data_IF_127469925510
#
_entry.id   IF_127469925510
#
_cell.length_a   1.000
_cell.length_b   1.000
_cell.length_c   1.000
_cell.angle_alpha   90.00
_cell.angle_beta   90.00
_cell.angle_gamma   90.00
#
_symmetry.space_group_name_H-M   'P 1'
#
loop_
_entity.id
_entity.type
_entity.pdbx_description
1 polymer ?
#
# COMPACT_ATOMS: atom_id res chain seq x y z
N UNK A 1 16.98 3.42 -16.16
CA UNK A 1 15.89 3.96 -16.35
C UNK A 1 15.06 3.63 -15.59
N UNK A 2 14.35 4.38 -14.77
CA UNK A 2 13.23 4.14 -13.85
C UNK A 2 11.94 3.67 -14.57
N UNK A 3 11.29 2.37 -13.98
CA UNK A 3 10.38 1.35 -14.40
C UNK A 3 9.92 1.19 -13.95
N UNK A 4 8.36 1.24 -13.54
CA UNK A 4 7.18 0.90 -12.63
C UNK A 4 6.21 -0.37 -14.21
N UNK A 5 5.50 -1.44 -13.85
CA UNK A 5 4.47 -2.33 -14.53
C UNK A 5 3.11 -2.41 -13.47
N UNK A 6 2.58 -1.80 -14.25
CA UNK A 6 1.12 -2.17 -13.94
C UNK A 6 0.38 -2.75 -14.50
N UNK A 7 0.05 -4.25 -13.62
CA UNK A 7 -0.77 -5.21 -14.04
C UNK A 7 -2.51 -4.66 -13.49
N UNK A 8 -3.29 -4.93 -14.52
CA UNK A 8 -4.82 -4.68 -14.56
C UNK A 8 -5.46 -6.07 -14.80
N UNK A 9 -4.73 -6.64 -13.80
CA UNK A 9 -5.45 -8.30 -13.21
C UNK A 9 -6.63 -8.86 -12.46
N UNK A 10 -6.89 -7.84 -12.39
CA UNK A 10 -8.62 -7.78 -11.41
C UNK A 10 -9.69 -7.90 -11.92
N UNK A 11 -10.94 -7.77 -12.13
CA UNK A 11 -11.94 -7.60 -13.11
C UNK A 11 -12.41 -6.62 -12.33
N UNK A 12 -12.74 -6.88 -10.64
CA UNK A 12 -13.45 -5.80 -9.53
C UNK A 12 -12.99 -4.90 -9.43
N UNK A 13 -11.82 -4.02 -10.34
CA UNK A 13 -11.28 -2.62 -10.43
C UNK A 13 -12.07 -1.50 -11.00
N UNK A 14 -12.11 -0.49 -10.80
CA UNK A 14 -12.35 0.74 -11.56
C UNK A 14 -11.29 1.05 -12.62
N UNK A 15 -11.64 0.22 -13.63
CA UNK A 15 -10.54 0.74 -14.93
C UNK A 15 -10.55 1.81 -15.26
N UNK A 16 -11.72 2.93 -15.29
CA UNK A 16 -11.71 3.77 -15.19
C UNK A 16 -10.76 4.99 -14.50
N UNK A 17 -11.20 4.83 -13.35
CA UNK A 17 -10.81 5.57 -12.14
C UNK A 17 -9.36 5.66 -12.63
N UNK A 18 -8.26 4.19 -12.45
CA UNK A 18 -6.95 3.77 -12.14
C UNK A 18 -6.64 4.28 -13.49
N UNK A 19 -6.98 4.09 -14.67
CA UNK A 19 -6.44 4.59 -15.97
C UNK A 19 -6.65 6.17 -16.08
N UNK A 20 -7.30 7.00 -15.51
CA UNK A 20 -7.16 8.54 -15.51
C UNK A 20 -6.57 8.94 -14.39
N UNK A 21 -6.45 8.07 -13.28
CA UNK A 21 -4.70 7.83 -12.44
C UNK A 21 -3.52 7.78 -12.78
N UNK A 22 -3.52 6.69 -13.75
CA UNK A 22 -2.49 6.90 -15.00
C UNK A 22 -2.23 7.82 -15.28
N UNK A 23 -2.96 8.18 -16.40
CA UNK A 23 -2.87 9.64 -17.06
C UNK A 23 -2.20 10.68 -16.76
N UNK A 24 -3.10 11.27 -15.05
CA UNK A 24 -2.04 12.08 -14.49
C UNK A 24 -0.80 12.02 -13.91
N UNK A 25 -0.68 10.51 -13.66
CA UNK A 25 0.86 10.23 -13.05
C UNK A 25 1.90 10.90 -14.43
N UNK A 26 1.44 10.06 -15.75
CA UNK A 26 2.26 10.17 -16.79
C UNK A 26 2.72 11.40 -16.81
N UNK A 27 1.89 12.62 -16.86
CA UNK A 27 2.09 13.86 -17.34
C UNK A 27 3.11 15.06 -15.90
N UNK A 28 3.05 14.33 -14.94
CA UNK A 28 3.56 14.58 -14.16
C UNK A 28 5.01 14.30 -14.00
N UNK A 29 5.04 13.01 -14.05
CA UNK A 29 6.46 12.20 -13.70
C UNK A 29 6.95 11.42 -15.33
N UNK A 30 7.30 12.32 -16.31
CA UNK A 30 8.12 12.04 -17.70
C UNK A 30 9.17 11.91 -17.56
N UNK A 31 9.79 11.38 -16.36
CA UNK A 31 11.23 10.34 -16.46
C UNK A 31 11.16 9.31 -15.81
N UNK A 32 9.62 8.55 -15.84
CA UNK A 32 9.20 7.28 -15.13
C UNK A 32 8.39 6.43 -16.12
N UNK A 33 9.20 5.32 -16.82
CA UNK A 33 8.48 4.64 -17.94
C UNK A 33 7.63 3.54 -17.33
N UNK A 34 6.21 4.01 -17.72
CA UNK A 34 5.31 3.19 -17.60
C UNK A 34 4.16 2.01 -18.11
N UNK A 35 4.56 0.68 -17.52
CA UNK A 35 4.32 -0.47 -18.59
C UNK A 35 2.72 -0.94 -18.22
N UNK A 36 1.93 -0.73 -19.14
CA UNK A 36 0.69 -1.23 -18.64
C UNK A 36 0.26 -2.48 -19.27
N UNK A 37 0.05 -3.52 -18.43
CA UNK A 37 -0.69 -4.64 -19.12
C UNK A 37 -1.99 -4.80 -18.38
N UNK A 38 -2.47 -5.11 -19.44
CA UNK A 38 -3.93 -5.32 -19.01
C UNK A 38 -4.62 -5.88 -20.37
N UNK A 39 -6.46 -6.14 -20.67
CA UNK A 39 -6.84 -6.45 -21.58
C UNK A 39 -7.30 -4.91 -22.63
N UNK A 40 -7.27 -5.23 -23.92
CA UNK A 40 -7.81 -4.27 -24.92
C UNK A 40 -8.34 -2.81 -24.44
N UNK A 41 -9.37 -4.03 -24.22
CA UNK A 41 -10.85 -2.88 -24.05
C UNK A 41 -10.79 -2.01 -22.94
N UNK A 42 -10.23 -2.83 -21.42
CA UNK A 42 -9.85 -1.62 -20.43
C UNK A 42 -8.74 -0.51 -20.45
N UNK A 43 -7.72 -0.87 -21.19
CA UNK A 43 -6.07 0.19 -21.19
C UNK A 43 -6.31 1.02 -23.07
N UNK A 44 -7.45 0.92 -23.82
CA UNK A 44 -7.48 1.49 -25.50
C UNK A 44 -8.01 3.42 -24.40
N UNK A 45 -8.39 3.40 -23.88
CA UNK A 45 -8.64 4.94 -23.73
C UNK A 45 -6.92 5.51 -23.06
N UNK A 46 -5.75 5.09 -23.23
CA UNK A 46 -4.43 5.47 -22.39
C UNK A 46 -3.96 5.79 -23.79
N UNK A 47 -3.47 6.86 -24.31
CA UNK A 47 -2.52 7.23 -25.61
C UNK A 47 -1.24 6.38 -25.20
N UNK A 48 -0.51 5.52 -26.29
CA UNK A 48 0.57 5.33 -25.92
C UNK A 48 1.57 6.63 -26.06
N UNK A 49 2.63 6.80 -25.31
CA UNK A 49 3.62 7.85 -25.64
C UNK A 49 5.05 7.04 -25.18
N UNK A 50 6.32 8.16 -25.40
CA UNK A 50 7.19 7.49 -24.91
C UNK A 50 7.29 7.10 -23.19
N UNK A 51 6.76 7.42 -22.40
CA UNK A 51 7.16 7.31 -21.14
C UNK A 51 6.04 5.71 -21.17
N UNK A 52 4.62 5.54 -21.77
CA UNK A 52 3.47 4.62 -21.55
C UNK A 52 3.32 3.87 -22.60
N UNK A 53 4.05 2.74 -22.40
CA UNK A 53 4.05 1.41 -23.05
C UNK A 53 2.63 0.61 -22.75
N UNK A 54 1.60 0.09 -23.89
CA UNK A 54 0.96 -0.80 -23.61
C UNK A 54 0.92 -1.67 -24.17
N UNK A 55 0.90 -3.02 -23.41
CA UNK A 55 0.98 -4.54 -23.30
C UNK A 55 -0.21 -5.70 -22.82
N UNK A 56 -0.86 -5.66 -24.26
CA UNK A 56 -2.26 -6.44 -24.23
C UNK A 56 -2.22 -7.94 -23.79
N UNK A 57 -2.79 -8.09 -22.66
CA UNK A 57 -3.01 -9.74 -22.80
C UNK A 57 -4.22 -10.15 -23.47
N UNK A 58 -3.72 -11.10 -24.58
CA UNK A 58 -4.43 -11.80 -25.34
C UNK A 58 -5.12 -13.20 -24.31
N UNK A 59 -6.42 -12.78 -23.79
CA UNK A 59 -7.33 -13.37 -23.29
C UNK A 59 -8.52 -13.45 -24.25
N UNK A 60 -8.35 -15.15 -25.37
CA UNK A 60 -9.56 -16.36 -25.57
C UNK A 60 -9.60 -16.91 -24.98
N UNK A 61 -11.29 -16.66 -23.92
CA UNK A 61 -11.69 -17.61 -23.11
C UNK A 61 -12.56 -16.40 -21.78
N UNK A 62 -13.63 -17.02 -21.56
CA UNK A 62 -14.44 -16.72 -20.32
C UNK A 62 -14.26 -17.28 -19.00
N UNK A 63 -12.96 -17.49 -18.61
CA UNK A 63 -12.92 -18.21 -17.82
C UNK A 63 -11.75 -16.66 -17.09
N UNK A 64 -12.16 -15.98 -15.50
CA UNK A 64 -11.87 -14.97 -15.12
C UNK A 64 -10.12 -15.38 -14.68
N UNK A 65 -10.32 -16.82 -14.09
CA UNK A 65 -8.92 -16.62 -13.62
C UNK A 65 -7.82 -17.00 -14.16
N UNK A 66 -8.08 -17.50 -15.43
CA UNK A 66 -7.02 -17.65 -16.82
C UNK A 66 -7.17 -16.12 -16.92
N UNK A 67 -7.64 -15.58 -17.13
CA UNK A 67 -7.70 -14.00 -17.34
C UNK A 67 -6.51 -13.43 -16.26
N UNK A 68 -7.27 -13.56 -15.15
CA UNK A 68 -6.10 -13.15 -14.11
C UNK A 68 -4.57 -13.23 -13.94
N UNK A 69 -4.40 -15.11 -14.43
CA UNK A 69 -3.05 -15.69 -14.34
C UNK A 69 -2.25 -14.92 -15.61
N UNK A 70 -3.06 -15.15 -16.39
CA UNK A 70 -2.26 -15.02 -18.00
C UNK A 70 -1.73 -12.68 -18.09
N UNK A 71 -3.05 -12.06 -16.99
CA UNK A 71 -2.45 -10.96 -17.40
C UNK A 71 -1.62 -10.22 -16.07
N UNK A 72 -1.09 -11.05 -15.06
CA UNK A 72 -0.11 -10.90 -14.06
C UNK A 72 1.29 -12.29 -14.23
N UNK A 73 1.17 -12.85 -15.39
CA UNK A 73 2.26 -13.60 -15.79
C UNK A 73 3.18 -12.80 -17.28
N UNK A 74 2.43 -11.91 -18.08
CA UNK A 74 2.97 -11.08 -18.84
C UNK A 74 3.61 -10.19 -17.88
N UNK A 75 2.60 -9.28 -17.03
CA UNK A 75 3.54 -8.47 -16.20
C UNK A 75 4.51 -8.89 -15.70
N UNK A 76 4.69 -9.87 -14.99
CA UNK A 76 6.30 -10.42 -13.99
C UNK A 76 7.13 -10.60 -15.47
N UNK A 77 6.90 -11.01 -17.02
CA UNK A 77 7.49 -11.53 -17.61
C UNK A 77 8.25 -9.89 -18.15
N UNK A 78 7.40 -8.72 -17.88
CA UNK A 78 7.35 -7.32 -18.62
C UNK A 78 8.63 -6.86 -17.71
N UNK A 79 8.54 -7.52 -16.12
CA UNK A 79 9.23 -6.71 -15.16
C UNK A 79 10.79 -7.04 -15.17
N UNK A 80 10.83 -8.49 -15.69
CA UNK A 80 12.10 -9.35 -15.83
C UNK A 80 12.79 -8.80 -17.20
N UNK A 81 11.83 -8.54 -18.10
CA UNK A 81 12.37 -8.26 -19.78
C UNK A 81 13.34 -6.77 -19.88
N UNK A 82 12.21 -6.29 -19.14
CA UNK A 82 12.14 -4.52 -18.67
C UNK A 82 13.13 -4.30 -18.20
N UNK A 83 13.45 -4.93 -16.71
CA UNK A 83 14.35 -5.24 -15.46
C UNK A 83 13.64 -3.84 -15.55
N UNK A 84 12.49 -3.83 -14.92
CA UNK A 84 11.91 -2.80 -13.95
C UNK A 84 11.72 -3.03 -12.52
N UNK A 85 11.57 -2.39 -11.35
CA UNK A 85 12.05 -1.88 -10.07
C UNK A 85 10.41 -2.26 -9.69
N UNK A 86 9.62 -2.15 -9.85
CA UNK A 86 8.24 -1.62 -9.48
C UNK A 86 7.04 -2.52 -10.00
N UNK A 87 6.48 -3.71 -9.64
CA UNK A 87 4.91 -4.46 -9.91
C UNK A 87 3.47 -4.13 -9.40
N UNK A 88 2.86 -3.00 -10.26
CA UNK A 88 1.40 -3.06 -9.30
C UNK A 88 0.82 -3.96 -9.46
N UNK A 89 -0.14 -4.49 -8.69
CA UNK A 89 -0.94 -5.83 -9.04
C UNK A 89 -2.29 -5.19 -8.00
N UNK A 90 -3.66 -5.36 -9.16
CA UNK A 90 -4.84 -5.61 -7.82
C UNK A 90 -5.74 -6.63 -7.40
N UNK A 91 -4.53 -8.01 -7.84
CA UNK A 91 -5.28 -9.01 -6.92
C UNK A 91 -4.85 -8.74 -5.46
N UNK A 92 -5.35 -9.96 -4.63
CA UNK A 92 -5.30 -10.33 -3.39
C UNK A 92 -4.38 -10.37 -2.39
N UNK A 93 -3.62 -9.83 -1.71
CA UNK A 93 -2.59 -9.82 -1.44
C UNK A 93 -1.85 -11.49 -0.85
N UNK A 94 -2.83 -12.22 -0.59
CA UNK A 94 -2.39 -13.85 -0.90
C UNK A 94 -1.90 -14.63 -2.08
N UNK A 95 -2.90 -14.15 -3.12
CA UNK A 95 -2.93 -14.32 -4.33
C UNK A 95 -1.42 -13.71 -5.12
N UNK A 96 -1.48 -12.34 -4.79
CA UNK A 96 -0.44 -11.97 -5.35
C UNK A 96 0.81 -12.78 -5.11
N UNK A 97 0.66 -12.88 -3.63
CA UNK A 97 2.09 -13.39 -3.05
C UNK A 97 2.43 -14.83 -3.81
N UNK A 98 1.22 -16.10 -3.62
CA UNK A 98 1.41 -17.30 -4.49
C UNK A 98 1.53 -17.13 -5.80
N UNK A 99 1.22 -16.76 -6.24
CA UNK A 99 1.06 -16.25 -7.86
C UNK A 99 2.61 -15.59 -8.45
N UNK A 100 3.32 -15.27 -7.76
CA UNK A 100 4.61 -14.84 -7.49
C UNK A 100 6.11 -15.35 -6.65
N UNK A 101 5.33 -16.30 -6.21
CA UNK A 101 6.58 -17.39 -5.40
C UNK A 101 7.38 -17.31 -6.52
N UNK A 102 7.07 -18.30 -7.73
CA UNK A 102 8.50 -19.00 -8.69
C UNK A 102 8.63 -18.19 -9.02
N UNK A 103 8.59 -16.94 -9.27
CA UNK A 103 9.02 -15.53 -10.38
C UNK A 103 9.76 -14.96 -10.02
N UNK A 104 9.34 -14.49 -8.53
CA UNK A 104 10.30 -13.58 -7.76
C UNK A 104 10.43 -13.81 -6.65
N UNK A 105 12.10 -14.10 -6.24
CA UNK A 105 13.01 -14.80 -4.97
C UNK A 105 12.18 -14.01 -4.12
N UNK A 106 12.47 -14.48 -2.52
CA UNK A 106 12.43 -14.06 -1.43
C UNK A 106 13.51 -13.36 -1.35
N UNK A 107 14.05 -12.50 -0.50
CA UNK A 107 15.99 -12.31 0.12
C UNK A 107 15.95 -12.36 1.28
N UNK A 108 14.15 -12.36 1.85
CA UNK A 108 13.97 -11.95 3.64
C UNK A 108 12.49 -12.55 3.70
N UNK A 109 12.20 -12.29 4.93
CA UNK A 109 10.84 -12.89 5.46
C UNK A 109 9.81 -12.05 4.81
N UNK A 110 9.07 -12.65 3.93
CA UNK A 110 7.89 -11.62 2.51
C UNK A 110 6.36 -11.63 4.21
N UNK A 111 6.47 -9.98 3.34
CA UNK A 111 5.44 -9.52 4.17
C UNK A 111 4.79 -8.02 3.78
N UNK A 112 3.25 -7.95 4.09
CA UNK A 112 2.75 -6.57 3.89
C UNK A 112 2.89 -5.05 4.61
N UNK A 113 3.66 -4.47 4.07
CA UNK A 113 3.79 -2.74 4.91
C UNK A 113 2.70 -1.86 3.80
N UNK A 114 1.75 -1.63 4.98
CA UNK A 114 0.58 -0.65 4.65
C UNK A 114 1.11 0.89 5.50
N UNK A 115 0.99 1.91 4.56
CA UNK A 115 1.44 3.11 4.72
C UNK A 115 -0.24 3.96 4.56
N UNK A 116 -0.52 4.21 6.18
CA UNK A 116 -1.39 5.12 6.32
C UNK A 116 -1.76 6.60 6.75
N UNK A 117 -2.64 7.13 6.78
CA UNK A 117 -3.12 8.49 7.19
C UNK A 117 -3.48 8.82 8.48
N UNK A 118 -2.57 9.13 9.62
CA UNK A 118 -3.62 8.95 10.55
C UNK A 118 -4.78 10.62 11.18
N UNK A 119 -5.60 10.03 11.92
CA UNK A 119 -7.00 10.94 12.15
C UNK A 119 -6.33 12.25 12.69
N UNK A 120 -5.34 12.10 13.41
CA UNK A 120 -5.32 13.64 14.13
C UNK A 120 -4.59 14.46 13.53
N UNK A 121 -3.30 14.29 12.60
CA UNK A 121 -2.34 14.97 12.60
C UNK A 121 -1.89 14.93 11.18
N UNK A 122 -2.82 14.58 10.50
CA UNK A 122 -2.18 14.45 9.49
C UNK A 122 -1.08 13.88 8.86
N UNK A 123 -0.49 12.80 9.98
CA UNK A 123 0.80 11.62 9.79
C UNK A 123 0.14 10.57 8.84
N UNK A 124 1.39 10.37 8.15
CA UNK A 124 1.22 8.93 7.78
C UNK A 124 1.91 8.19 8.96
N UNK A 125 1.49 7.13 9.30
CA UNK A 125 2.24 5.50 9.58
C UNK A 125 2.01 4.31 9.43
N UNK A 126 2.80 3.26 9.40
CA UNK A 126 2.98 2.16 8.59
C UNK A 126 2.43 0.72 9.29
N UNK A 127 1.78 -0.26 9.12
CA UNK A 127 1.23 -1.08 9.67
C UNK A 127 1.65 -2.31 8.98
N UNK A 128 2.77 -3.37 9.90
CA UNK A 128 3.44 -4.54 9.36
C UNK A 128 3.09 -5.70 10.41
N UNK A 129 3.05 -6.74 9.72
CA UNK A 129 2.51 -7.18 8.84
C UNK A 129 1.18 -6.87 8.37
N UNK A 130 0.55 -6.17 6.97
CA UNK A 130 -0.70 -5.95 6.80
C UNK A 130 -1.82 -6.70 6.41
N UNK A 131 -0.91 -8.15 5.91
CA UNK A 131 -1.81 -9.24 5.75
C UNK A 131 -1.37 -10.48 4.66
N UNK A 132 -0.10 -10.94 5.15
CA UNK A 132 0.32 -12.07 4.27
C UNK A 132 0.76 -13.50 6.07
N UNK A 133 0.75 -12.90 6.76
CA UNK A 133 1.41 -14.00 7.77
C UNK A 133 0.32 -14.04 8.97
N UNK A 134 -0.07 -15.15 9.70
CA UNK A 134 -0.95 -15.08 10.68
C UNK A 134 -0.97 -15.22 11.66
N UNK A 135 0.34 -16.01 11.85
CA UNK A 135 1.50 -16.23 12.94
C UNK A 135 3.09 -16.24 12.43
N UNK A 136 3.79 -15.33 13.58
CA UNK A 136 5.04 -15.16 13.17
C UNK A 136 6.03 -15.22 14.30
N UNK A 137 7.18 -15.87 14.29
CA UNK A 137 8.26 -16.11 15.46
C UNK A 137 8.77 -15.04 15.79
N UNK A 138 9.55 -14.34 16.82
CA UNK A 138 10.26 -13.58 17.74
C UNK A 138 11.10 -13.07 16.45
N UNK A 139 11.81 -13.99 15.82
CA UNK A 139 12.92 -14.05 15.05
C UNK A 139 11.90 -13.27 13.25
N UNK A 140 11.20 -14.05 13.20
CA UNK A 140 10.66 -12.90 11.71
C UNK A 140 9.78 -11.67 12.45
N UNK A 141 9.36 -11.86 13.30
CA UNK A 141 8.96 -10.31 13.83
C UNK A 141 10.37 -8.94 13.75
N UNK A 142 11.36 -9.42 14.70
CA UNK A 142 13.07 -8.68 14.42
C UNK A 142 13.18 -8.67 13.05
N UNK A 143 12.59 -9.29 12.07
CA UNK A 143 13.39 -9.21 10.55
C UNK A 143 12.36 -8.35 10.22
N UNK A 144 11.20 -8.46 10.33
CA UNK A 144 9.73 -7.67 9.81
C UNK A 144 10.55 -6.04 9.82
N UNK A 145 10.45 -5.71 11.55
CA UNK A 145 10.94 -4.45 12.19
C UNK A 145 12.00 -4.05 11.40
N UNK A 146 12.78 -4.48 11.18
CA UNK A 146 14.10 -4.39 11.03
C UNK A 146 14.05 -3.98 9.21
N UNK A 147 13.58 -4.51 8.28
CA UNK A 147 13.04 -4.44 7.02
C UNK A 147 12.13 -3.28 6.95
N UNK A 148 11.12 -2.69 7.54
CA UNK A 148 10.54 -2.19 7.61
C UNK A 148 10.55 -0.33 7.61
N UNK A 149 11.13 -0.80 9.15
CA UNK A 149 12.31 0.49 9.67
C UNK A 149 13.31 1.46 8.55
N UNK A 150 14.04 0.33 7.52
CA UNK A 150 15.23 0.87 6.52
C UNK A 150 14.25 1.35 5.81
N UNK A 151 13.25 0.36 5.11
CA UNK A 151 12.46 0.97 3.89
C UNK A 151 11.79 2.56 4.36
N UNK A 152 10.84 2.45 5.34
CA UNK A 152 10.85 3.67 5.93
C UNK A 152 11.68 5.15 6.00
N UNK A 153 12.77 4.36 6.57
CA UNK A 153 13.83 5.35 5.96
C UNK A 153 14.45 5.91 4.42
N UNK A 154 14.60 4.96 4.00
CA UNK A 154 15.85 4.59 3.04
C UNK A 154 14.66 5.55 1.64
N UNK A 155 13.24 4.89 1.66
CA UNK A 155 11.83 5.50 0.40
C UNK A 155 11.31 6.88 1.02
N UNK A 156 10.93 6.92 2.29
CA UNK A 156 10.42 7.97 3.25
C UNK A 156 11.05 9.17 3.65
N UNK A 157 12.22 9.15 4.00
CA UNK A 157 13.04 9.95 4.27
C UNK A 157 12.74 10.25 6.42
N UNK A 158 12.30 9.09 7.23
CA UNK A 158 11.69 9.16 8.16
C UNK A 158 13.09 8.61 8.85
N UNK A 159 14.32 9.45 9.40
CA UNK A 159 15.27 8.79 10.54
C UNK A 159 14.76 8.16 11.74
N UNK A 160 15.42 7.64 12.32
CA UNK A 160 14.91 7.21 13.78
C UNK A 160 13.36 7.32 13.92
N UNK A 161 12.88 6.54 13.42
CA UNK A 161 11.85 5.74 13.24
C UNK A 161 10.98 5.52 14.49
N UNK A 162 9.65 5.59 14.87
CA UNK A 162 9.34 5.12 16.06
C UNK A 162 8.72 3.96 16.35
N UNK A 163 8.11 2.95 16.63
CA UNK A 163 7.55 1.87 16.56
C UNK A 163 6.86 1.47 17.59
N UNK A 164 5.83 0.90 17.36
CA UNK A 164 4.91 -0.06 18.43
C UNK A 164 4.41 -1.60 18.05
N UNK A 165 4.46 -2.13 19.55
CA UNK A 165 3.55 -3.35 18.93
C UNK A 165 1.79 -3.45 18.80
N UNK A 166 1.15 -3.84 17.75
CA UNK A 166 -0.61 -3.41 18.12
C UNK A 166 -0.65 -4.87 18.83
N UNK A 167 -1.50 -4.52 19.66
CA UNK A 167 -2.23 -5.56 21.05
C UNK A 167 -3.44 -4.55 21.34
N UNK A 168 -4.50 -5.78 21.96
CA UNK A 168 -5.81 -5.48 22.28
C UNK A 168 -5.27 -5.20 24.30
N UNK A 169 -4.22 -5.56 24.25
CA UNK A 169 -3.48 -5.69 25.71
C UNK A 169 -3.01 -4.23 25.93
N UNK A 170 -3.21 -3.52 26.90
CA UNK A 170 -2.36 -2.59 27.38
C UNK A 170 -1.73 -3.17 28.48
N UNK A 171 -1.86 -3.57 29.21
CA UNK A 171 -1.44 -4.43 30.37
C UNK A 171 -0.68 -5.45 30.56
N UNK A 172 0.95 -5.06 31.18
CA UNK A 172 2.24 -6.49 30.54
C UNK A 172 0.93 -7.83 31.63
N UNK A 173 0.52 -7.97 32.44
CA UNK A 173 -0.06 -8.54 33.33
C UNK A 173 -1.19 -9.41 32.07
N UNK A 174 -1.68 -8.82 30.93
CA UNK A 174 -2.43 -9.06 29.96
C UNK A 174 -1.84 -9.87 28.67
N UNK A 175 -0.51 -9.62 28.48
CA UNK A 175 -0.01 -9.91 27.55
C UNK A 175 -0.08 -11.30 27.18
N UNK A 176 -0.48 -11.57 25.57
CA UNK A 176 0.11 -13.36 25.35
C UNK A 176 1.49 -14.02 25.36
N UNK A 177 1.91 -14.88 25.54
CA UNK A 177 2.85 -15.42 24.95
C UNK A 177 3.98 -14.54 24.48
N UNK A 178 3.55 -14.67 23.18
CA UNK A 178 3.72 -14.09 22.20
C UNK A 178 4.27 -12.55 22.20
N UNK A 179 3.59 -11.93 22.95
CA UNK A 179 3.42 -10.24 23.07
C UNK A 179 4.23 -10.09 24.74
N UNK A 180 4.72 -11.02 25.37
CA UNK A 180 5.24 -10.67 25.97
C UNK A 180 6.81 -10.92 25.84
N UNK A 181 7.15 -11.74 24.76
CA UNK A 181 8.35 -12.20 24.40
C UNK A 181 9.04 -11.08 23.22
N UNK A 182 7.93 -10.47 22.73
CA UNK A 182 8.09 -9.52 22.08
C UNK A 182 8.95 -8.17 22.68
N UNK A 183 7.50 -7.73 23.54
CA UNK A 183 7.90 -6.99 24.61
C UNK A 183 9.24 -6.68 25.34
N UNK A 184 9.49 -7.97 25.86
CA UNK A 184 10.48 -8.11 26.42
C UNK A 184 11.76 -7.91 25.88
N UNK A 185 12.16 -8.45 24.78
CA UNK A 185 12.93 -7.90 23.67
C UNK A 185 13.58 -7.01 23.43
N UNK A 186 12.05 -5.98 22.87
CA UNK A 186 12.05 -4.62 22.54
C UNK A 186 12.09 -3.17 23.61
N UNK A 187 11.91 -3.78 24.52
CA UNK A 187 11.47 -2.75 26.12
C UNK A 187 13.02 -1.71 26.12
N UNK A 188 13.84 -2.15 25.56
CA UNK A 188 14.90 -1.12 26.18
C UNK A 188 15.93 -0.94 24.56
N UNK A 189 15.23 -1.51 23.28
CA UNK A 189 15.48 -0.86 22.05
C UNK A 189 15.16 0.44 21.68
N UNK A 190 16.01 1.73 20.96
CA UNK A 190 15.58 2.98 20.47
C UNK A 190 14.31 2.82 19.69
N UNK A 191 13.68 3.40 19.92
CA UNK A 191 12.55 4.02 19.25
C UNK A 191 11.13 3.40 19.45
N UNK A 192 11.61 2.30 20.47
CA UNK A 192 10.25 1.82 21.37
C UNK A 192 9.28 2.27 22.03
N UNK A 193 8.00 2.28 21.70
CA UNK A 193 7.37 3.26 22.15
C UNK A 193 5.96 2.49 23.19
N UNK A 194 6.22 1.00 23.05
CA UNK A 194 5.62 0.19 24.28
C UNK A 194 4.30 -0.65 22.94
N UNK A 195 3.34 -1.05 23.72
CA UNK A 195 2.02 -1.40 23.20
C UNK A 195 1.58 -0.20 22.53
N UNK A 196 0.31 -1.13 21.20
CA UNK A 196 -0.54 -0.04 21.17
C UNK A 196 -1.98 -0.51 20.83
N UNK A 197 -2.94 0.04 21.46
CA UNK A 197 -4.56 -0.09 21.08
C UNK A 197 -5.03 0.39 19.95
N UNK A 198 -5.85 0.05 19.38
CA UNK A 198 -6.69 0.57 18.06
C UNK A 198 -6.83 2.06 18.25
N UNK A 199 -6.81 2.50 19.66
CA UNK A 199 -6.73 3.98 19.16
C UNK A 199 -5.78 4.50 19.38
N UNK A 200 -4.44 4.07 19.50
CA UNK A 200 -3.36 4.89 19.19
C UNK A 200 -2.72 4.61 18.24
N UNK A 201 -3.20 3.62 17.51
CA UNK A 201 -3.23 3.75 16.16
C UNK A 201 -3.42 4.42 15.11
N UNK A 202 -4.87 4.80 15.28
CA UNK A 202 -5.76 6.13 14.90
C UNK A 202 -5.19 7.15 14.66
N UNK A 203 -4.40 7.20 16.41
CA UNK A 203 -4.10 9.03 16.60
C UNK A 203 -2.64 9.08 16.02
N UNK A 204 -1.96 8.03 15.58
CA UNK A 204 -0.56 7.91 15.22
C UNK A 204 0.58 7.94 16.30
N UNK A 205 0.18 7.19 17.12
CA UNK A 205 1.24 7.47 18.27
C UNK A 205 3.11 7.18 18.24
N UNK A 206 2.81 6.01 17.38
CA UNK A 206 4.30 5.30 16.80
C UNK A 206 4.18 5.63 15.06
N UNK A 207 5.52 5.26 14.71
CA UNK A 207 5.72 5.71 12.65
C UNK A 207 5.39 4.27 12.46
N UNK A 208 5.47 3.01 12.91
CA UNK A 208 5.43 1.56 12.53
C UNK A 208 4.76 1.12 13.78
N UNK A 209 3.70 0.56 13.34
CA UNK A 209 3.30 -0.26 14.02
C UNK A 209 3.40 -1.85 13.64
N UNK A 210 3.97 -2.63 14.37
CA UNK A 210 3.95 -4.50 14.64
C UNK A 210 2.76 -5.25 14.54
N UNK A 211 2.49 -6.05 13.86
CA UNK A 211 1.57 -6.85 14.05
C UNK A 211 1.01 -8.28 13.36
N UNK A 212 0.30 -9.15 13.23
CA UNK A 212 0.55 -10.11 12.31
C UNK A 212 -0.75 -9.80 11.41
N UNK A 213 -1.08 -10.58 10.39
CA UNK A 213 -1.87 -10.39 9.49
C UNK A 213 -3.46 -10.24 9.50
N UNK A 214 -3.73 -11.60 10.81
CA UNK A 214 -5.25 -11.49 11.00
C UNK A 214 -5.75 -9.93 12.07
N UNK A 215 -4.87 -9.75 12.51
CA UNK A 215 -4.91 -8.40 13.65
C UNK A 215 -5.07 -7.22 13.45
N UNK A 216 -4.39 -7.15 11.49
CA UNK A 216 -4.07 -5.97 10.91
C UNK A 216 -5.48 -6.24 9.70
N UNK A 217 -5.75 -7.48 9.68
CA UNK A 217 -7.20 -7.49 8.87
C UNK A 217 -8.56 -6.78 9.85
N UNK A 218 -8.44 -7.21 10.83
CA UNK A 218 -9.92 -7.48 11.83
C UNK A 218 -9.63 -5.73 12.18
N UNK A 219 -8.43 -4.95 12.45
CA UNK A 219 -8.02 -3.92 12.69
C UNK A 219 -8.40 -2.91 11.10
N UNK A 220 -8.56 -3.34 10.31
CA UNK A 220 -8.59 -2.73 9.03
C UNK A 220 -10.08 -2.59 8.48
N UNK A 221 -10.75 -3.76 8.74
CA UNK A 221 -12.24 -3.72 8.48
C UNK A 221 -12.79 -3.23 9.63
N UNK A 222 -12.47 -3.43 10.96
CA UNK A 222 -13.19 -2.15 11.53
C UNK A 222 -13.49 -0.81 11.38
N UNK A 223 -11.91 -0.38 11.44
CA UNK A 223 -12.04 0.92 10.64
C UNK A 223 -12.64 1.33 9.47
N UNK A 224 -12.53 0.73 8.47
CA UNK A 224 -13.83 0.81 7.23
C UNK A 224 -14.96 0.78 7.90
N UNK A 225 -15.45 -0.45 8.68
CA UNK A 225 -16.92 -0.77 9.08
C UNK A 225 -17.55 0.86 9.53
N UNK A 226 -16.95 1.06 10.55
CA UNK A 226 -17.02 2.11 10.69
C UNK A 226 -17.22 3.73 10.30
N UNK A 227 -16.26 3.58 9.53
CA UNK A 227 -16.47 4.96 8.55
C UNK A 227 -17.40 4.72 7.59
N UNK A 228 -17.99 3.75 6.67
CA UNK A 228 -19.38 3.55 6.38
C UNK A 228 -20.47 3.74 7.17
N UNK A 229 -20.34 3.07 8.38
CA UNK A 229 -21.61 3.36 8.92
C UNK A 229 -21.83 4.77 9.22
N UNK A 230 -20.96 5.47 9.52
CA UNK A 230 -20.83 7.19 9.47
C UNK A 230 -21.05 7.66 8.76
N UNK A 231 -20.71 7.26 7.26
CA UNK A 231 -21.06 8.00 6.15
C UNK A 231 -22.18 7.97 6.54
N UNK A 232 -23.26 6.82 6.06
CA UNK A 232 -24.74 6.39 5.93
C UNK A 232 -25.43 7.28 6.73
N UNK A 233 -25.14 7.21 8.10
CA UNK A 233 -25.50 7.95 8.88
C UNK A 233 -25.96 9.53 8.26
N UNK A 234 -24.67 10.27 7.91
CA UNK A 234 -23.92 11.49 7.99
C UNK A 234 -25.29 11.61 6.45
N UNK A 235 -24.69 10.77 5.23
CA UNK A 235 -25.79 10.85 4.29
C UNK A 235 -27.04 10.92 4.11
N UNK A 236 -27.93 10.40 5.41
CA UNK A 236 -28.94 9.70 5.79
C UNK A 236 -29.36 11.10 6.17
N UNK A 237 -29.00 12.18 6.92
CA UNK A 237 -29.15 13.14 7.97
C UNK A 237 -28.97 14.75 7.02
N UNK A 238 -28.45 14.56 6.35
CA UNK A 238 -28.31 15.82 4.98
C UNK A 238 -29.55 15.37 4.45
N UNK A 239 -29.95 14.32 3.83
CA UNK A 239 -30.93 13.94 2.87
C UNK A 239 -32.61 14.60 4.09
N UNK A 240 -32.38 13.75 5.17
CA UNK A 240 -33.29 14.30 5.71
C UNK A 240 -34.13 15.63 6.05
N UNK A 241 -32.47 16.27 6.33
CA UNK A 241 -33.07 17.83 7.36
C UNK A 241 -32.72 18.47 6.50
N UNK A 242 -33.61 19.83 5.79
CA UNK A 242 -33.39 20.67 5.24
C UNK A 242 -32.63 22.31 5.54
N UNK A 243 -32.34 22.00 6.75
CA UNK A 243 -31.09 23.14 7.43
C UNK A 243 -29.88 22.26 7.15
N UNK A 244 -29.95 21.32 6.88
CA UNK A 244 -28.65 20.63 7.02
C UNK A 244 -28.06 20.63 5.58
N UNK A 245 -29.40 20.52 4.97
CA UNK A 245 -29.09 20.84 2.83
C UNK A 245 -28.14 21.84 3.32
N UNK A 246 -28.83 22.71 3.38
CA UNK A 246 -28.86 24.11 3.40
C UNK A 246 -26.73 24.38 3.88
N UNK A 247 -26.27 24.26 5.09
CA UNK A 247 -25.22 24.15 5.70
C UNK A 247 -24.11 22.94 4.86
N UNK A 248 -24.92 22.03 4.05
CA UNK A 248 -23.87 21.47 3.63
C UNK A 248 -23.32 21.94 2.01
N UNK A 249 -24.34 22.74 1.44
CA UNK A 249 -24.06 23.54 0.32
C UNK A 249 -23.01 24.62 0.84
N UNK A 250 -23.47 25.62 2.26
CA UNK A 250 -21.88 26.54 2.27
C UNK A 250 -20.85 25.90 2.91
N UNK A 251 -20.94 24.44 3.84
CA UNK A 251 -19.86 23.81 4.19
C UNK A 251 -19.17 22.97 2.83
N UNK A 252 -19.29 23.23 1.97
CA UNK A 252 -18.99 22.05 0.67
C UNK A 252 -17.22 21.95 0.69
N UNK A 253 -16.53 23.18 0.98
CA UNK A 253 -15.53 23.20 0.95
C UNK A 253 -14.80 21.99 2.20
N UNK A 254 -14.91 22.26 3.17
CA UNK A 254 -14.99 21.46 4.59
C UNK A 254 -15.54 19.98 4.73
N UNK A 255 -16.15 19.74 3.54
CA UNK A 255 -17.16 18.38 3.13
C UNK A 255 -16.70 17.51 1.90
N UNK A 256 -15.73 18.80 1.58
CA UNK A 256 -14.86 17.61 0.03
C UNK A 256 -13.89 16.77 1.35
N UNK A 257 -13.22 17.59 2.36
CA UNK A 257 -12.38 17.13 3.28
C UNK A 257 -12.91 15.42 3.42
N UNK A 258 -14.75 15.54 4.47
CA UNK A 258 -14.89 14.51 4.68
C UNK A 258 -15.71 13.59 3.45
N UNK A 259 -15.63 13.57 2.42
CA UNK A 259 -16.16 12.86 1.21
C UNK A 259 -14.94 12.83 0.42
N UNK A 260 -14.27 13.12 0.22
CA UNK A 260 -12.52 13.26 0.19
C UNK A 260 -12.16 11.71 0.54
N UNK A 261 -12.05 11.91 1.54
CA UNK A 261 -11.87 10.50 2.86
C UNK A 261 -12.73 9.41 2.95
N UNK A 262 -13.56 8.84 2.00
CA UNK A 262 -13.97 7.86 2.28
C UNK A 262 -13.28 6.44 2.51
N UNK A 263 -14.47 5.37 2.47
CA UNK A 263 -13.72 4.20 3.45
C UNK A 263 -12.28 3.22 2.82
N UNK A 264 -11.37 4.15 2.42
CA UNK A 264 -10.05 3.61 1.65
C UNK A 264 -9.38 4.39 2.30
N UNK A 265 -9.30 4.92 3.38
CA UNK A 265 -8.47 5.74 4.09
C UNK A 265 -7.15 4.67 4.83
N UNK A 266 -6.81 3.24 5.16
CA UNK A 266 -6.23 2.94 5.27
C UNK A 266 -5.52 1.75 3.92
N UNK A 267 -6.07 2.40 2.68
CA UNK A 267 -5.70 1.18 1.73
C UNK A 267 -5.40 2.47 0.35
N UNK A 268 -5.78 3.61 0.40
CA UNK A 268 -5.24 4.39 -0.83
C UNK A 268 -3.63 4.14 -1.48
N UNK A 269 -3.29 4.11 -0.60
CA UNK A 269 -1.38 3.92 -1.11
C UNK A 269 -1.47 2.88 -1.60
N UNK A 270 -1.76 1.43 -1.38
CA UNK A 270 -1.69 -0.04 -1.50
C UNK A 270 -1.08 -0.22 -0.41
N UNK A 271 -0.36 -1.61 -0.65
CA UNK A 271 0.02 -2.23 0.30
C UNK A 271 1.32 -2.90 -0.38
N UNK A 272 2.98 -2.56 0.00
CA UNK A 272 3.98 -2.88 -0.17
C UNK A 272 4.18 -3.88 0.15
N UNK A 273 4.71 -5.58 -0.64
CA UNK A 273 4.87 -6.55 -0.69
C UNK A 273 6.48 -6.41 -0.48
N UNK A 274 7.17 -6.46 0.71
CA UNK A 274 8.63 -6.19 1.30
C UNK A 274 9.17 -7.93 1.09
N UNK A 275 10.36 -7.77 1.46
CA UNK A 275 11.33 -9.46 1.64
C UNK A 275 11.26 -9.95 0.39
N UNK A 276 11.06 -9.60 -0.88
CA UNK A 276 11.46 -9.90 -2.10
C UNK A 276 12.70 -8.91 -2.74
N UNK A 277 13.56 -9.68 -4.11
CA UNK A 277 14.28 -9.08 -5.15
C UNK A 277 13.55 -7.98 -5.29
N UNK A 278 11.91 -8.05 -5.71
CA UNK A 278 12.04 -6.35 -6.79
C UNK A 278 10.71 -6.16 -5.78
N UNK A 279 10.33 -4.50 -5.61
CA UNK A 279 9.10 -4.02 -5.35
C UNK A 279 7.70 -4.49 -5.65
N UNK A 280 6.76 -5.31 -5.10
CA UNK A 280 5.84 -5.68 -5.76
C UNK A 280 4.66 -4.47 -4.57
N UNK A 281 3.86 -4.15 -5.25
CA UNK A 281 2.29 -3.72 -4.88
C UNK A 281 1.04 -3.99 -4.93
N UNK A 282 0.47 -4.16 -3.76
CA UNK A 282 -0.70 -4.68 -4.32
C UNK A 282 -1.74 -3.22 -4.02
N UNK A 283 -2.36 -2.80 -5.54
CA UNK A 283 -3.35 -1.63 -5.35
C UNK A 283 -4.37 -1.67 -4.80
N UNK A 284 -5.17 -0.54 -4.56
CA UNK A 284 -6.91 -0.49 -4.10
C UNK A 284 -7.55 -0.77 -5.16
N UNK A 285 -8.64 -1.52 -5.41
CA UNK A 285 -9.51 -1.81 -6.51
C UNK A 285 -10.45 -0.92 -6.68
N UNK A 286 -10.76 -0.21 -5.53
CA UNK A 286 -11.91 1.70 -5.66
C UNK A 286 -11.44 2.42 -5.87
N UNK A 287 -9.86 2.79 -6.38
CA UNK A 287 -9.29 3.93 -6.38
C UNK A 287 -10.02 5.23 -7.22
N UNK A 288 -10.08 6.05 -6.53
CA UNK A 288 -10.39 7.13 -7.06
C UNK A 288 -9.17 7.39 -7.81
N UNK A 289 -9.23 8.34 -9.10
CA UNK A 289 -8.13 9.01 -9.83
C UNK A 289 -7.05 9.38 -9.01
N UNK A 290 -7.63 10.25 -8.17
CA UNK A 290 -6.44 10.88 -6.85
C UNK A 290 -5.70 9.99 -5.96
N UNK A 291 -6.22 8.56 -5.56
CA UNK A 291 -5.82 7.82 -5.05
C UNK A 291 -5.14 6.70 -5.79
N UNK A 292 -5.27 6.71 -7.31
CA UNK A 292 -4.12 6.06 -7.92
C UNK A 292 -3.08 6.70 -8.49
N UNK A 293 -3.38 7.98 -8.46
CA UNK A 293 -2.16 9.23 -8.57
C UNK A 293 -1.11 9.26 -7.29
N UNK A 294 -2.26 9.50 -6.17
CA UNK A 294 -1.06 9.13 -4.99
C UNK A 294 -0.28 8.07 -4.75
N UNK A 295 -0.85 7.35 -4.94
CA UNK A 295 0.08 5.61 -5.01
C UNK A 295 1.49 5.71 -5.94
N UNK A 296 1.47 5.92 -7.47
CA UNK A 296 1.79 5.75 -8.20
C UNK A 296 3.31 6.95 -7.76
N UNK A 297 2.34 8.42 -6.91
CA UNK A 297 3.95 9.35 -6.94
C UNK A 297 4.27 8.69 -5.80
N UNK A 298 3.88 7.79 -4.75
CA UNK A 298 4.26 7.54 -3.23
C UNK A 298 5.33 6.40 -4.06
N UNK A 299 4.73 5.72 -4.45
CA UNK A 299 5.93 4.04 -5.29
C UNK A 299 7.30 4.67 -6.45
N UNK A 300 6.96 6.17 -6.82
CA UNK A 300 7.91 6.48 -7.60
C UNK A 300 9.16 7.37 -6.36
N UNK A 301 9.07 7.16 -5.20
CA UNK A 301 9.91 7.88 -4.09
C UNK A 301 10.86 6.52 -3.65
N UNK A 302 10.34 5.46 -4.25
CA UNK A 302 11.21 4.29 -4.23
C UNK A 302 12.36 4.41 -4.98
N UNK A 303 11.64 4.57 -6.30
CA UNK A 303 12.69 4.58 -7.90
C UNK A 303 13.68 5.94 -7.67
N UNK A 304 13.37 7.14 -6.62
CA UNK A 304 14.27 7.88 -6.79
C UNK A 304 15.54 7.71 -5.65
N UNK A 305 14.91 6.76 -4.33
CA UNK A 305 15.53 6.28 -3.51
C UNK A 305 17.08 5.10 -4.56
N UNK A 306 16.40 4.44 -5.39
CA UNK A 306 17.22 3.25 -6.02
C UNK A 306 18.40 4.07 -6.94
N UNK A 307 18.04 5.75 -7.54
CA UNK A 307 18.38 6.69 -8.09
C UNK A 307 19.67 7.02 -7.50
N UNK A 308 19.72 7.33 -6.08
CA UNK A 308 20.27 7.77 -5.49
C UNK A 308 21.51 7.12 -4.36
N UNK A 309 21.39 6.04 -4.58
CA UNK A 309 21.79 4.65 -3.68
C UNK A 309 22.97 4.38 -5.18
N UNK A 310 22.55 4.06 -6.04
CA UNK A 310 23.28 4.02 -7.78
C UNK A 310 24.44 5.13 -7.63
N UNK A 311 24.00 6.18 -7.36
CA UNK A 311 24.81 7.33 -7.41
C UNK A 311 25.85 7.70 -6.43
N UNK A 312 24.95 6.79 -4.85
CA UNK A 312 26.27 7.36 -4.14
C UNK A 312 26.79 5.96 -4.12
N UNK A 313 26.92 4.83 -4.76
CA UNK A 313 28.10 3.89 -4.86
C UNK A 313 28.85 4.09 -6.03
N UNK A 314 28.52 4.82 -7.03
CA UNK A 314 29.54 5.21 -8.02
C UNK A 314 30.37 6.21 -7.15
N UNK A 315 30.14 7.10 -6.68
CA UNK A 315 31.24 8.04 -5.58
C UNK A 315 32.04 7.33 -4.83
N UNK A 316 31.45 6.81 -4.34
CA UNK A 316 32.26 6.04 -3.14
C UNK A 316 33.35 4.80 -4.10
N UNK A 317 33.33 4.57 -5.20
CA UNK A 317 34.18 3.44 -6.29
C UNK A 317 35.55 4.78 -6.79
N UNK A 318 35.07 5.61 -6.89
CA UNK A 318 36.03 6.26 -7.54
C UNK A 318 37.20 7.15 -6.31
N UNK A 319 36.46 6.76 -5.28
CA UNK A 319 37.88 7.03 -3.80
C UNK A 319 38.48 5.74 -3.62
#
# INVERSE_FOLDING_TARGET
MNKIVISLDNQNINYSNIVQGIKYFSIKKKNIQLYIVGKQKDINSLTKTNSVHLLFSHTEGNNEVDVKRKTLSLAIETLHKEEADILISYLDKKELYKETLKSIKNISTPFYLNRFLTGVISRYSFLADSGLNDSLSYDEYIEILNTSRKFIEDVFFIKDSTYSIASANSKESDFTFNEQELFNGLKNKKGFNGMANGLDIVKGKSDLYLTNATNASFLIQGIKGMYESYKEKYDKYIKDDFVAKISNFFARKMNRFVNTNSSSYLERLGFYLLGKEKLLVKGFNDASPYDTLNMLLDNSKYIDYLVLKELGDKTNKKK
#
